data_IF_037924712702
#
_entry.id   IF_037924712702
#
_cell.length_a   1.000
_cell.length_b   1.000
_cell.length_c   1.000
_cell.angle_alpha   90.00
_cell.angle_beta   90.00
_cell.angle_gamma   90.00
#
_symmetry.space_group_name_H-M   'P 1'
#
loop_
_entity.id
_entity.type
_entity.pdbx_description
1 polymer ?
#
# COMPACT_ATOMS: atom_id res chain seq x y z
N UNK A 1 -10.94 -21.83 -52.08
CA UNK A 1 -11.52 -22.78 -50.77
C UNK A 1 -10.38 -22.55 -49.89
N UNK A 2 -9.29 -23.46 -50.13
CA UNK A 2 -8.43 -23.51 -49.12
C UNK A 2 -7.06 -21.89 -48.78
N UNK A 3 -7.91 -20.85 -49.72
CA UNK A 3 -6.93 -19.77 -49.20
C UNK A 3 -7.86 -19.08 -47.70
N UNK A 4 -9.36 -18.93 -48.14
CA UNK A 4 -10.14 -18.55 -46.96
C UNK A 4 -9.74 -19.20 -45.95
N UNK A 5 -9.62 -20.07 -45.93
CA UNK A 5 -9.61 -21.56 -44.61
C UNK A 5 -8.29 -20.99 -43.70
N UNK A 6 -7.69 -20.42 -44.26
CA UNK A 6 -6.01 -20.14 -43.93
C UNK A 6 -6.34 -18.83 -43.29
N UNK A 7 -7.02 -17.70 -43.77
CA UNK A 7 -7.46 -16.61 -43.34
C UNK A 7 -8.29 -17.08 -41.99
N UNK A 8 -9.37 -17.77 -41.58
CA UNK A 8 -10.19 -17.48 -40.61
C UNK A 8 -9.27 -18.56 -39.17
N UNK A 9 -8.03 -19.13 -40.25
CA UNK A 9 -7.58 -20.35 -38.87
C UNK A 9 -6.37 -18.90 -38.05
N UNK A 10 -5.65 -17.88 -38.95
CA UNK A 10 -4.70 -16.77 -38.64
C UNK A 10 -6.03 -15.96 -37.87
N UNK A 11 -7.01 -15.85 -37.92
CA UNK A 11 -7.82 -14.14 -37.32
C UNK A 11 -8.29 -15.21 -35.71
N UNK A 12 -8.29 -16.27 -35.78
CA UNK A 12 -8.50 -17.27 -35.03
C UNK A 12 -7.49 -16.97 -33.54
N UNK A 13 -6.00 -16.75 -34.83
CA UNK A 13 -4.69 -17.16 -33.57
C UNK A 13 -4.67 -15.95 -33.08
N UNK A 14 -4.79 -14.85 -33.93
CA UNK A 14 -4.62 -13.44 -33.56
C UNK A 14 -6.18 -12.89 -32.24
N UNK A 15 -7.06 -13.67 -32.54
CA UNK A 15 -8.17 -13.34 -31.07
C UNK A 15 -7.95 -13.82 -30.35
N UNK A 16 -7.10 -15.57 -29.76
CA UNK A 16 -6.35 -15.83 -29.01
C UNK A 16 -5.21 -15.34 -28.36
N UNK A 17 -4.30 -14.48 -28.77
CA UNK A 17 -3.28 -13.62 -28.63
C UNK A 17 -3.61 -12.71 -28.26
N UNK A 18 -4.99 -11.85 -28.67
CA UNK A 18 -5.74 -11.07 -28.10
C UNK A 18 -6.19 -11.19 -26.73
N UNK A 19 -6.68 -12.56 -26.44
CA UNK A 19 -6.57 -12.49 -24.95
C UNK A 19 -5.27 -12.35 -23.97
N UNK A 20 -5.07 -11.34 -24.07
CA UNK A 20 -3.68 -10.96 -23.14
C UNK A 20 -4.11 -10.42 -21.67
N UNK A 21 -3.41 -11.58 -21.21
CA UNK A 21 -3.30 -11.50 -19.87
C UNK A 21 -3.52 -9.98 -19.63
N UNK A 22 -5.07 -9.53 -18.99
CA UNK A 22 -4.78 -8.40 -17.95
C UNK A 22 -4.08 -8.40 -17.18
N UNK A 23 -2.73 -8.30 -16.74
CA UNK A 23 -2.22 -8.99 -15.47
C UNK A 23 -2.35 -7.05 -14.93
N UNK A 24 -3.47 -7.52 -14.05
CA UNK A 24 -3.83 -6.42 -13.37
C UNK A 24 -2.92 -6.22 -12.52
N UNK A 25 -1.86 -5.44 -12.52
CA UNK A 25 -1.02 -4.50 -11.32
C UNK A 25 -2.22 -4.10 -10.48
N UNK A 26 -2.08 -4.23 -9.49
CA UNK A 26 -2.78 -4.25 -8.09
C UNK A 26 -2.41 -2.86 -8.19
N UNK A 27 -3.44 -2.36 -6.96
CA UNK A 27 -3.30 -1.17 -6.19
C UNK A 27 -2.38 -1.50 -5.23
N UNK A 28 -2.37 -0.27 -4.23
CA UNK A 28 -1.01 -0.56 -2.97
C UNK A 28 -1.78 0.11 -1.95
N UNK A 29 -1.98 -1.03 -1.02
CA UNK A 29 -3.24 -1.30 0.54
C UNK A 29 -3.60 -2.27 0.58
N UNK A 30 -4.70 -2.27 1.34
CA UNK A 30 -5.34 -3.58 1.51
C UNK A 30 -6.03 -4.40 0.55
N UNK A 31 -6.00 -3.85 -0.95
CA UNK A 31 -6.32 -4.90 -1.73
C UNK A 31 -5.61 -5.93 -1.76
N UNK A 32 -4.23 -6.07 -1.85
CA UNK A 32 -2.94 -6.66 -2.11
C UNK A 32 -2.49 -7.39 -0.78
N UNK A 33 -2.28 -6.91 0.14
CA UNK A 33 -1.86 -6.66 1.54
C UNK A 33 -3.52 -7.95 2.38
N UNK A 34 -4.22 -7.53 2.00
CA UNK A 34 -5.28 -8.23 2.75
C UNK A 34 -6.49 -8.63 2.07
N UNK A 35 -6.14 -9.39 1.19
CA UNK A 35 -7.28 -9.84 -0.21
C UNK A 35 -8.45 -10.41 -0.26
N UNK A 36 -8.59 -11.57 0.96
CA UNK A 36 -9.97 -12.27 1.21
C UNK A 36 -11.18 -10.88 2.14
N UNK A 37 -12.04 -10.91 1.33
CA UNK A 37 -13.14 -10.53 2.14
C UNK A 37 -13.52 -11.13 2.82
N UNK A 38 -13.39 -13.06 3.24
CA UNK A 38 -13.85 -13.70 4.05
C UNK A 38 -12.92 -14.87 4.46
N UNK A 39 -12.54 -15.08 5.56
CA UNK A 39 -11.90 -15.81 6.34
C UNK A 39 -12.10 -16.56 7.50
N UNK A 40 -12.22 -17.68 7.97
CA UNK A 40 -12.29 -18.53 9.48
C UNK A 40 -11.47 -17.95 10.62
N UNK A 41 -11.10 -17.50 11.40
CA UNK A 41 -10.51 -17.61 12.37
C UNK A 41 -11.09 -18.13 13.70
N UNK A 42 -10.83 -18.81 14.17
CA UNK A 42 -11.23 -19.56 15.39
C UNK A 42 -12.88 -19.99 15.26
N UNK A 43 -13.32 -20.27 14.10
CA UNK A 43 -15.01 -20.42 13.54
C UNK A 43 -15.78 -18.86 13.57
N UNK A 44 -14.85 -18.17 13.90
CA UNK A 44 -15.90 -16.86 13.35
C UNK A 44 -15.09 -16.45 12.25
N UNK A 45 -16.21 -15.88 11.34
CA UNK A 45 -15.80 -15.33 9.68
C UNK A 45 -15.82 -13.77 10.22
N UNK A 46 -14.61 -13.28 9.39
CA UNK A 46 -13.90 -12.26 9.29
C UNK A 46 -13.30 -11.43 7.82
N UNK A 47 -12.87 -10.50 7.85
CA UNK A 47 -11.78 -10.52 6.61
C UNK A 47 -10.69 -10.34 6.74
N UNK A 48 -9.64 -10.55 5.90
CA UNK A 48 -8.47 -10.15 5.86
C UNK A 48 -7.99 -8.65 6.59
N UNK A 49 -6.84 -8.66 7.38
CA UNK A 49 -6.52 -7.52 7.98
C UNK A 49 -4.94 -7.35 7.77
N UNK A 50 -3.90 -6.22 7.38
CA UNK A 50 -2.94 -6.32 7.64
C UNK A 50 -2.39 -5.25 8.43
N UNK A 51 -2.57 -4.47 9.54
CA UNK A 51 -2.26 -3.58 9.65
C UNK A 51 -1.01 -2.68 9.76
N UNK A 52 -0.96 -1.81 9.26
CA UNK A 52 0.28 -0.78 9.19
C UNK A 52 0.61 -0.64 10.85
N UNK A 53 1.65 -0.82 10.92
CA UNK A 53 2.47 -1.00 12.37
C UNK A 53 3.23 0.20 12.37
N UNK A 54 2.70 1.49 13.11
CA UNK A 54 3.37 2.54 12.70
C UNK A 54 4.14 2.99 14.36
N UNK A 55 5.01 3.81 14.36
CA UNK A 55 5.60 4.28 15.34
C UNK A 55 6.08 3.01 16.44
N UNK A 56 6.44 1.72 16.16
CA UNK A 56 7.14 1.00 16.85
C UNK A 56 8.77 0.73 17.15
N UNK A 57 9.17 0.76 18.41
CA UNK A 57 10.59 0.84 18.17
C UNK A 57 11.80 -0.24 17.54
N UNK A 58 10.55 -1.22 17.86
CA UNK A 58 11.40 -2.71 17.60
C UNK A 58 10.85 -3.17 16.57
N UNK A 59 9.93 -2.27 15.50
CA UNK A 59 9.81 -2.29 14.32
C UNK A 59 10.75 -0.94 13.63
N UNK A 60 11.70 -0.72 14.03
CA UNK A 60 12.50 0.46 13.05
C UNK A 60 11.85 1.55 13.23
N UNK A 61 10.83 2.30 14.20
CA UNK A 61 9.42 2.72 13.99
C UNK A 61 9.00 3.39 12.50
N UNK A 62 8.36 2.28 11.58
CA UNK A 62 7.96 2.64 10.80
C UNK A 62 7.27 3.84 10.38
N UNK A 63 7.31 4.58 9.29
CA UNK A 63 6.79 5.76 9.19
C UNK A 63 6.18 6.87 10.30
N UNK A 64 6.92 6.97 11.38
CA UNK A 64 7.04 7.47 11.82
C UNK A 64 7.49 9.26 11.78
N UNK A 65 6.77 10.26 12.35
CA UNK A 65 6.99 11.69 12.01
C UNK A 65 8.53 11.83 12.40
N UNK A 66 9.52 12.32 11.68
CA UNK A 66 10.86 12.93 11.92
C UNK A 66 11.55 11.75 12.25
N UNK A 67 11.46 10.50 11.95
CA UNK A 67 12.31 9.16 11.41
C UNK A 67 13.56 9.08 11.04
N UNK A 68 14.77 9.54 11.64
CA UNK A 68 15.80 9.56 10.83
C UNK A 68 16.38 8.41 10.23
N UNK A 69 15.93 7.23 10.44
CA UNK A 69 15.65 5.91 9.15
C UNK A 69 15.11 6.05 8.33
N UNK A 70 15.66 6.39 7.35
CA UNK A 70 15.36 6.17 5.94
C UNK A 70 14.97 4.88 5.50
N UNK A 71 15.36 4.15 5.98
CA UNK A 71 14.87 2.84 5.63
C UNK A 71 13.64 2.38 6.12
N UNK A 72 13.18 3.43 7.01
CA UNK A 72 11.38 3.23 7.64
C UNK A 72 10.58 4.41 7.31
N UNK A 73 11.02 4.68 5.91
CA UNK A 73 10.26 5.02 5.56
C UNK A 73 8.85 4.87 4.71
N UNK A 74 7.38 5.46 4.85
CA UNK A 74 6.29 4.88 3.45
C UNK A 74 6.68 5.69 2.10
N UNK A 75 7.28 5.20 1.34
CA UNK A 75 7.72 5.58 0.45
C UNK A 75 6.25 6.36 -1.09
N UNK A 76 6.41 7.27 -1.74
CA UNK A 76 5.18 7.36 -2.84
C UNK A 76 6.08 7.63 -3.83
N UNK A 77 6.49 7.03 -4.89
CA UNK A 77 6.78 7.61 -5.82
C UNK A 77 6.01 7.89 -7.07
N UNK A 78 6.71 9.40 -7.26
CA UNK A 78 5.93 10.03 -8.62
C UNK A 78 6.91 10.14 -9.52
N UNK A 79 6.05 9.94 -10.86
CA UNK A 79 7.43 9.89 -12.03
C UNK A 79 7.13 11.74 -12.82
N UNK A 80 6.06 12.28 -12.68
CA UNK A 80 5.35 13.82 -13.35
C UNK A 80 5.06 14.44 -11.77
N UNK A 81 5.73 15.04 -11.04
CA UNK A 81 4.79 15.85 -10.12
C UNK A 81 3.88 17.30 -10.54
N UNK A 82 3.51 17.28 -11.82
CA UNK A 82 2.79 18.27 -12.53
C UNK A 82 1.84 17.64 -13.03
N UNK A 83 1.49 16.15 -12.88
CA UNK A 83 0.26 15.92 -13.92
C UNK A 83 -0.07 14.49 -12.84
N UNK A 84 0.70 13.38 -12.31
CA UNK A 84 0.07 12.90 -10.92
C UNK A 84 0.03 13.60 -9.70
N UNK A 85 -0.74 12.82 -8.79
CA UNK A 85 -1.19 12.97 -7.77
C UNK A 85 -1.51 12.18 -6.71
N UNK A 86 -1.66 12.10 -5.46
CA UNK A 86 -1.87 11.30 -4.50
C UNK A 86 -3.62 10.91 -3.89
N UNK A 87 -3.84 9.24 -4.29
CA UNK A 87 -5.70 9.27 -3.34
C UNK A 87 -5.22 9.05 -1.96
N UNK A 88 -5.79 9.26 -1.10
CA UNK A 88 -5.17 8.72 0.23
C UNK A 88 -6.64 7.97 0.94
N UNK A 89 -6.44 6.89 1.69
CA UNK A 89 -7.58 5.98 2.06
C UNK A 89 -7.09 5.55 3.76
N UNK A 90 -7.31 6.58 4.75
CA UNK A 90 -6.83 5.81 6.24
C UNK A 90 -8.55 5.75 6.91
N UNK A 91 -8.51 4.12 7.79
CA UNK A 91 -9.22 4.38 8.78
C UNK A 91 -8.70 4.79 10.16
N UNK A 92 -9.42 4.65 10.60
CA UNK A 92 -9.31 5.23 12.24
C UNK A 92 -8.12 4.53 12.98
N UNK A 93 -6.97 4.66 13.88
CA UNK A 93 -6.15 4.46 14.07
C UNK A 93 -6.72 3.90 15.46
N UNK A 94 -5.88 2.65 16.27
CA UNK A 94 -6.25 2.31 17.57
C UNK A 94 -4.78 1.41 17.77
N UNK A 95 -4.88 1.71 19.54
CA UNK A 95 -3.41 0.69 19.97
C UNK A 95 -3.90 -0.69 19.84
N UNK A 96 -2.83 -1.04 20.11
CA UNK A 96 -2.40 -2.66 19.69
C UNK A 96 -2.82 -3.76 21.15
N UNK A 97 -4.15 -3.87 21.20
CA UNK A 97 -4.80 -4.48 22.76
C UNK A 97 -5.31 -5.79 22.24
N UNK A 98 -5.37 -7.02 23.59
CA UNK A 98 -5.95 -7.65 23.00
C UNK A 98 -7.46 -7.70 23.84
N UNK A 99 -8.43 -7.63 22.24
CA UNK A 99 -9.63 -7.48 22.35
C UNK A 99 -10.55 -6.80 21.27
N UNK A 100 -12.02 -7.69 20.61
CA UNK A 100 -12.39 -6.86 19.22
C UNK A 100 -12.96 -5.44 19.08
N UNK A 101 -12.84 -4.66 20.38
CA UNK A 101 -12.65 -3.07 20.38
C UNK A 101 -11.64 -3.09 20.96
N UNK A 102 -10.42 -2.68 20.51
CA UNK A 102 -8.77 -2.00 20.83
C UNK A 102 -9.12 -0.06 21.08
N UNK A 103 -8.70 0.27 21.61
CA UNK A 103 -9.08 1.81 22.40
C UNK A 103 -8.65 2.90 20.66
N UNK A 104 -9.40 3.50 20.81
CA UNK A 104 -8.84 4.01 19.56
C UNK A 104 -8.11 5.24 19.44
N UNK A 105 -7.62 5.49 18.44
CA UNK A 105 -6.17 6.64 18.73
C UNK A 105 -6.36 7.94 17.36
N UNK A 106 -6.49 8.84 18.20
CA UNK A 106 -6.37 9.99 16.73
C UNK A 106 -4.79 10.17 16.07
N UNK A 107 -4.93 10.22 15.01
CA UNK A 107 -3.17 10.15 14.31
C UNK A 107 -3.16 11.63 13.02
N UNK A 108 -1.76 11.80 12.96
CA UNK A 108 -2.29 12.79 12.05
C UNK A 108 -1.21 12.16 10.87
N UNK A 109 -0.81 12.63 9.52
CA UNK A 109 0.08 12.62 8.76
C UNK A 109 0.33 13.91 7.77
N UNK A 110 1.53 13.43 7.26
CA UNK A 110 1.83 14.69 6.52
C UNK A 110 2.95 13.45 5.44
N UNK A 111 3.03 14.59 4.19
CA UNK A 111 3.83 14.50 2.97
C UNK A 111 4.44 15.45 2.84
N UNK A 112 5.99 14.56 2.73
CA UNK A 112 7.28 15.18 2.40
C UNK A 112 7.70 15.44 1.18
N UNK A 113 8.45 15.86 0.10
CA UNK A 113 8.77 16.17 -0.83
C UNK A 113 10.14 15.41 -1.29
N UNK A 114 10.81 14.72 -1.78
CA UNK A 114 12.24 14.06 -1.67
C UNK A 114 13.29 15.30 -1.07
N UNK A 115 13.51 16.06 -0.93
CA UNK A 115 14.13 17.42 -0.20
C UNK A 115 13.38 17.50 1.65
N UNK A 116 12.82 16.96 1.67
CA UNK A 116 12.23 17.02 3.44
C UNK A 116 11.74 17.72 3.82
N UNK A 117 10.46 18.65 2.53
CA UNK A 117 9.66 19.70 3.09
C UNK A 117 8.38 19.26 2.96
N UNK A 118 7.80 19.66 3.98
CA UNK A 118 5.98 19.12 3.80
C UNK A 118 5.52 19.89 2.52
N UNK A 119 4.89 19.13 2.03
CA UNK A 119 4.27 19.91 0.58
C UNK A 119 2.71 19.37 0.80
N UNK A 120 2.35 18.60 2.22
CA UNK A 120 0.64 18.35 2.72
C UNK A 120 0.48 18.05 4.07
N UNK A 121 -0.55 18.04 4.44
CA UNK A 121 -0.60 18.31 5.90
C UNK A 121 0.13 19.02 6.74
N UNK A 122 -0.11 19.20 8.01
CA UNK A 122 -0.84 17.57 8.91
C UNK A 122 -1.69 17.28 8.85
N UNK A 123 -2.41 16.49 8.48
CA UNK A 123 -4.24 16.16 8.55
C UNK A 123 -4.03 15.54 9.90
N UNK A 124 -5.22 15.62 10.52
CA UNK A 124 -5.78 14.65 11.87
C UNK A 124 -6.79 13.93 11.33
N UNK A 125 -6.62 12.36 11.58
CA UNK A 125 -7.57 11.70 11.35
C UNK A 125 -7.76 10.96 12.51
N UNK A 126 -9.39 10.82 12.82
CA UNK A 126 -10.46 10.44 13.92
C UNK A 126 -11.23 9.65 13.37
N UNK A 127 -11.99 8.71 14.34
CA UNK A 127 -12.84 7.72 13.17
C UNK A 127 -14.13 8.35 13.49
N UNK A 128 -14.11 9.91 13.54
CA UNK A 128 -15.29 10.39 13.00
C UNK A 128 -15.19 10.92 11.29
N UNK A 129 -13.44 11.08 10.91
CA UNK A 129 -13.44 11.58 9.58
C UNK A 129 -12.28 10.41 8.86
N UNK A 130 -12.11 9.41 9.60
CA UNK A 130 -11.64 8.53 8.81
C UNK A 130 -12.74 8.24 7.48
N UNK A 131 -11.51 8.10 6.41
CA UNK A 131 -11.95 8.13 5.04
C UNK A 131 -12.92 6.66 4.97
N UNK A 132 -11.90 5.64 5.05
CA UNK A 132 -12.15 3.95 5.33
C UNK A 132 -12.96 3.52 6.59
N UNK A 133 -14.38 2.80 6.00
CA UNK A 133 -15.08 2.12 7.51
C UNK A 133 -15.03 0.86 7.06
N UNK A 134 -14.69 0.15 6.34
CA UNK A 134 -14.55 -1.21 6.35
C UNK A 134 -13.77 -1.97 5.50
N UNK A 135 -13.01 -2.54 5.06
CA UNK A 135 -12.38 -3.94 3.78
C UNK A 135 -13.24 -3.47 2.94
N UNK A 136 -14.19 -3.23 2.60
CA UNK A 136 -14.65 -3.31 1.22
C UNK A 136 -14.38 -1.94 0.68
N UNK A 137 -14.77 -1.01 1.00
CA UNK A 137 -13.96 0.61 0.74
C UNK A 137 -12.93 0.57 0.32
N UNK A 138 -11.64 -0.05 1.53
CA UNK A 138 -10.60 0.04 1.57
C UNK A 138 -10.19 -0.82 0.18
N UNK A 139 -10.41 -2.22 -0.04
CA UNK A 139 -10.48 -2.81 -1.37
C UNK A 139 -10.82 -2.82 -2.83
N UNK A 140 -12.06 -1.80 -2.86
CA UNK A 140 -12.27 -1.16 -3.88
C UNK A 140 -11.53 0.29 -3.94
N UNK A 141 -10.72 0.64 -3.55
CA UNK A 141 -10.20 1.90 -3.65
C UNK A 141 -11.16 3.11 -3.70
N UNK A 142 -10.11 4.19 -4.50
CA UNK A 142 -11.08 5.63 -4.35
C UNK A 142 -11.98 5.30 -5.51
N UNK A 143 -13.17 6.28 -4.81
CA UNK A 143 -14.50 6.10 -6.22
C UNK A 143 -14.35 7.29 -7.33
N UNK A 144 -13.20 7.64 -7.18
CA UNK A 144 -12.71 8.34 -8.04
C UNK A 144 -12.72 7.64 -8.89
N UNK A 145 -12.06 6.56 -8.80
CA UNK A 145 -11.29 5.50 -10.17
C UNK A 145 -12.53 4.66 -10.36
N UNK A 146 -13.26 4.21 -8.91
CA UNK A 146 -13.57 3.12 -8.88
C UNK A 146 -15.17 3.03 -8.69
N UNK A 147 -15.64 4.48 -8.55
CA UNK A 147 -16.98 4.50 -8.00
C UNK A 147 -17.47 4.33 -7.03
N UNK A 148 -18.85 4.32 -6.66
CA UNK A 148 -19.08 4.51 -5.42
C UNK A 148 -19.46 3.39 -4.44
N UNK A 149 -18.35 2.23 -4.79
CA UNK A 149 -18.30 1.23 -3.77
C UNK A 149 -16.90 1.03 -3.02
N UNK A 150 -16.57 2.66 -3.70
CA UNK A 150 -14.62 2.57 -2.98
C UNK A 150 -14.63 3.81 -1.57
N UNK A 151 -13.74 4.59 -1.18
CA UNK A 151 -13.79 5.47 -0.19
C UNK A 151 -13.83 6.92 -1.09
N UNK A 152 -14.29 7.56 -0.27
CA UNK A 152 -14.23 9.15 -0.98
C UNK A 152 -12.27 9.33 -0.31
N UNK A 153 -12.11 9.48 -1.50
CA UNK A 153 -10.55 9.67 -1.37
C UNK A 153 -10.10 11.10 -0.47
N UNK A 154 -8.86 11.38 -0.08
CA UNK A 154 -8.25 12.34 -0.13
C UNK A 154 -6.89 12.71 -1.06
N UNK A 155 -7.34 14.01 -2.25
CA UNK A 155 -6.74 14.25 -3.21
C UNK A 155 -5.79 14.87 -2.27
N UNK A 156 -4.09 14.85 -2.84
CA UNK A 156 -2.98 15.71 -2.85
C UNK A 156 -2.73 15.82 -4.40
N UNK A 157 -2.87 17.11 -4.82
CA UNK A 157 -3.17 17.53 -6.00
C UNK A 157 -1.07 17.40 -6.73
N UNK A 158 -0.95 17.92 -8.12
CA UNK A 158 -0.25 18.16 -8.48
C UNK A 158 0.61 19.64 -8.06
N UNK A 159 -0.47 20.65 -7.20
CA UNK A 159 -0.42 21.94 -6.78
C UNK A 159 0.47 21.90 -5.39
N UNK A 160 -0.23 20.70 -5.11
CA UNK A 160 0.50 20.30 -3.34
C UNK A 160 1.59 19.69 -3.29
N UNK A 161 1.79 19.29 -4.36
CA UNK A 161 3.27 18.01 -4.76
C UNK A 161 4.06 18.98 -5.20
N UNK A 162 3.94 20.01 -5.89
CA UNK A 162 5.01 21.18 -5.68
C UNK A 162 5.28 22.41 -5.29
N UNK A 163 4.81 22.45 -4.11
CA UNK A 163 4.48 23.46 -3.23
C UNK A 163 5.63 24.07 -2.90
N UNK A 164 6.49 22.93 -2.22
CA UNK A 164 8.10 23.35 -2.08
C UNK A 164 8.84 23.55 -3.03
N UNK A 165 8.70 23.48 -4.31
CA UNK A 165 9.54 23.99 -5.64
C UNK A 165 9.74 22.63 -5.56
N UNK A 166 9.66 21.72 -5.83
CA UNK A 166 10.05 19.97 -6.24
C UNK A 166 9.28 19.77 -7.00
N UNK A 167 10.06 19.50 -8.30
CA UNK A 167 8.57 19.88 -9.62
C UNK A 167 9.42 18.65 -10.94
N UNK A 168 10.15 17.62 -10.11
CA UNK A 168 11.24 16.88 -11.63
C UNK A 168 10.51 15.29 -10.39
N UNK A 169 10.38 14.08 -10.99
CA UNK A 169 10.29 12.83 -10.36
C UNK A 169 11.04 12.73 -9.00
N UNK A 170 10.49 11.78 -8.41
CA UNK A 170 11.28 11.44 -6.70
C UNK A 170 10.00 10.63 -5.98
N UNK A 171 11.10 10.48 -4.91
CA UNK A 171 9.95 9.57 -3.53
C UNK A 171 9.84 10.27 -2.89
N UNK A 172 8.44 10.80 -2.80
CA UNK A 172 8.07 11.69 -1.64
C UNK A 172 7.71 10.27 -0.35
N UNK A 173 7.59 10.85 0.64
CA UNK A 173 7.19 9.92 2.20
C UNK A 173 6.39 10.30 2.87
N UNK A 174 5.49 9.89 2.96
CA UNK A 174 4.37 9.74 4.31
C UNK A 174 4.87 9.57 5.63
N UNK A 175 4.36 10.78 6.78
CA UNK A 175 4.60 10.18 8.29
C UNK A 175 3.56 10.41 8.59
N UNK A 176 3.49 9.48 9.58
CA UNK A 176 2.59 9.53 10.54
C UNK A 176 2.68 9.76 12.19
N UNK A 177 1.64 10.25 13.26
CA UNK A 177 2.39 10.39 14.79
C UNK A 177 1.12 10.14 15.36
N UNK A 178 0.91 9.18 16.24
CA UNK A 178 -0.27 9.11 17.53
C UNK A 178 0.28 10.41 18.30
N UNK A 179 -1.07 11.36 18.05
CA UNK A 179 -1.12 12.50 19.19
C UNK A 179 -1.04 12.53 20.91
N UNK A 180 -1.35 11.30 21.06
CA UNK A 180 -1.14 10.57 22.22
C UNK A 180 0.26 10.11 22.51
N UNK A 181 0.97 9.62 21.28
CA UNK A 181 2.12 9.54 21.45
C UNK A 181 2.30 7.53 21.67
N UNK A 182 3.65 7.28 21.27
CA UNK A 182 3.64 5.74 20.46
C UNK A 182 2.68 5.15 19.66
N UNK A 183 3.58 3.67 19.49
CA UNK A 183 3.00 2.70 18.14
C UNK A 183 1.62 2.76 18.21
N UNK A 184 1.05 2.79 17.12
CA UNK A 184 -0.58 2.46 16.83
C UNK A 184 -0.69 1.63 15.52
N UNK A 185 -2.11 1.55 15.06
CA UNK A 185 -2.07 0.33 14.17
C UNK A 185 -3.09 0.91 13.57
N UNK A 186 -3.31 1.04 11.68
CA UNK A 186 -4.07 1.35 11.32
C UNK A 186 -4.49 0.38 9.72
N UNK A 187 -5.67 -0.74 10.32
CA UNK A 187 -5.98 -1.62 9.84
C UNK A 187 -6.61 -1.23 7.93
N UNK A 188 -7.09 -0.58 7.73
CA UNK A 188 -7.28 -0.70 6.40
C UNK A 188 -6.69 0.90 5.87
N UNK A 189 -6.26 1.29 4.40
CA UNK A 189 -5.00 1.63 4.10
C UNK A 189 -5.34 1.54 2.55
N UNK A 190 -5.37 2.67 1.61
CA UNK A 190 -5.00 2.45 0.25
C UNK A 190 -4.02 3.61 0.03
N UNK A 191 -3.21 3.77 -0.68
CA UNK A 191 -2.60 4.74 -1.09
C UNK A 191 -2.22 5.30 -2.89
N UNK A 192 -3.04 5.39 -3.56
CA UNK A 192 -3.20 5.21 -4.49
C UNK A 192 -2.54 6.60 -5.50
N UNK A 193 -1.57 6.45 -6.40
CA UNK A 193 -0.94 7.58 -7.73
C UNK A 193 -1.81 7.38 -8.55
N UNK A 194 -2.17 8.82 -8.99
CA UNK A 194 -2.86 8.45 -10.06
C UNK A 194 -2.71 10.18 -11.00
N UNK A 195 -3.00 9.43 -12.37
CA UNK A 195 -2.45 10.92 -13.48
C UNK A 195 -3.48 11.89 -13.33
N UNK A 196 -3.67 12.90 -13.23
CA UNK A 196 -4.84 14.14 -12.86
C UNK A 196 -4.86 15.01 -14.57
N UNK A 197 -4.40 14.65 -15.19
CA UNK A 197 -3.78 15.55 -16.73
C UNK A 197 -5.52 15.10 -17.48
N UNK A 198 -6.10 14.34 -17.13
CA UNK A 198 -7.17 14.23 -18.45
C UNK A 198 -8.87 14.39 -17.84
N UNK A 199 -9.65 14.35 -18.06
CA UNK A 199 -11.04 14.46 -17.25
C UNK A 199 -10.90 12.54 -16.56
N UNK A 200 -10.29 11.80 -17.27
CA UNK A 200 -10.86 10.21 -16.85
C UNK A 200 -9.52 10.69 -16.15
N UNK A 201 -9.13 9.93 -14.12
CA UNK A 201 -7.90 10.09 -13.68
C UNK A 201 -7.46 8.35 -14.15
N UNK A 202 -6.88 8.19 -14.28
CA UNK A 202 -5.71 7.15 -14.60
C UNK A 202 -4.69 6.43 -13.50
N UNK A 203 -5.29 5.57 -12.69
CA UNK A 203 -3.92 4.49 -11.62
C UNK A 203 -2.72 4.33 -11.88
N UNK A 204 -1.58 4.90 -11.45
CA UNK A 204 -0.63 4.17 -11.86
C UNK A 204 0.22 3.72 -10.35
N UNK A 205 0.15 2.69 -10.89
CA UNK A 205 0.67 0.88 -9.92
C UNK A 205 2.27 0.88 -9.54
N UNK A 206 2.27 0.24 -8.66
CA UNK A 206 3.93 0.09 -8.47
C UNK A 206 4.69 1.21 -8.01
N UNK A 207 3.75 2.28 -7.49
CA UNK A 207 4.31 3.52 -6.37
C UNK A 207 4.73 3.85 -5.43
N UNK A 208 3.97 2.74 -4.39
CA UNK A 208 4.24 2.84 -2.82
C UNK A 208 4.77 1.51 -2.47
N UNK A 209 6.28 2.29 -1.91
CA UNK A 209 7.18 1.25 -1.22
C UNK A 209 7.95 1.39 0.13
N UNK A 210 8.59 0.63 0.64
CA UNK A 210 9.39 0.80 1.83
C UNK A 210 10.88 0.02 1.42
N UNK A 211 11.87 0.06 2.29
CA UNK A 211 13.27 -0.74 2.67
C UNK A 211 12.44 -1.56 3.95
N UNK A 212 11.77 -1.25 4.49
CA UNK A 212 11.42 -1.95 5.88
C UNK A 212 9.88 -1.65 6.22
N UNK A 213 9.03 -2.70 5.41
CA UNK A 213 7.97 -2.58 6.24
C UNK A 213 7.65 -2.97 7.55
N UNK A 214 6.61 -2.30 7.94
CA UNK A 214 6.40 -3.06 9.37
C UNK A 214 4.65 -3.32 9.35
N UNK A 215 4.12 -4.56 9.73
CA UNK A 215 2.62 -5.41 9.58
C UNK A 215 2.91 -5.50 10.96
N UNK A 216 1.22 -5.70 11.31
CA UNK A 216 0.81 -6.52 11.98
C UNK A 216 -1.30 -7.49 12.15
N UNK A 217 -0.73 -8.58 11.94
CA UNK A 217 -2.07 -9.33 12.06
C UNK A 217 -2.89 -9.03 13.72
N UNK A 218 -4.05 -7.86 13.46
CA UNK A 218 -4.86 -7.82 14.29
C UNK A 218 -5.18 -8.70 15.46
N UNK A 219 -5.45 -8.38 16.58
CA UNK A 219 -5.34 -9.37 17.65
C UNK A 219 -6.75 -9.38 18.10
N UNK A 220 -7.49 -9.43 17.67
CA UNK A 220 -9.36 -9.86 17.50
C UNK A 220 -9.80 -10.92 17.73
N UNK A 221 -9.48 -12.13 17.66
CA UNK A 221 -9.53 -13.10 18.16
C UNK A 221 -8.83 -14.38 19.57
N UNK A 222 -7.56 -13.93 19.60
CA UNK A 222 -6.44 -14.30 20.55
C UNK A 222 -5.43 -14.58 19.28
N UNK A 223 -4.06 -14.77 19.90
CA UNK A 223 -2.47 -14.54 19.38
C UNK A 223 -1.66 -15.60 19.01
N UNK A 224 -0.98 -15.93 18.41
CA UNK A 224 -1.38 -15.43 16.66
C UNK A 224 -2.33 -16.34 15.95
N UNK A 225 -3.58 -16.31 15.80
CA UNK A 225 -3.94 -16.86 14.71
C UNK A 225 -4.64 -16.61 13.62
N UNK A 226 -4.71 -15.03 13.71
CA UNK A 226 -4.75 -14.60 11.95
C UNK A 226 -3.60 -15.05 11.39
N UNK A 227 -4.42 -15.52 9.92
CA UNK A 227 -3.27 -15.79 8.89
C UNK A 227 -3.05 -14.83 8.01
N UNK A 228 -1.99 -14.09 7.58
CA UNK A 228 -1.74 -13.26 6.43
C UNK A 228 -1.33 -14.07 5.16
N UNK A 229 -2.77 -13.36 4.12
CA UNK A 229 -2.69 -13.85 2.96
C UNK A 229 -2.51 -13.05 1.73
N UNK A 230 -1.80 -11.96 1.94
CA UNK A 230 -1.51 -10.93 1.33
C UNK A 230 -0.08 -11.17 0.31
N UNK A 231 -0.22 -10.78 -0.79
CA UNK A 231 1.28 -10.54 -1.67
C UNK A 231 1.84 -9.07 -1.45
N UNK A 232 3.27 -8.91 -2.31
CA UNK A 232 3.86 -8.06 -1.96
C UNK A 232 5.45 -8.30 -3.25
N UNK A 233 5.22 -7.16 -3.96
CA UNK A 233 6.46 -7.48 -4.69
C UNK A 233 7.75 -6.55 -4.64
N UNK A 234 9.35 -7.55 -4.67
CA UNK A 234 9.93 -7.19 -4.54
C UNK A 234 10.74 -6.65 -5.83
N UNK A 235 11.49 -5.41 -5.28
CA UNK A 235 12.35 -5.20 -6.57
C UNK A 235 13.93 -5.27 -6.21
N UNK A 236 14.76 -5.96 -7.01
CA UNK A 236 15.76 -6.33 -6.67
C UNK A 236 16.75 -5.90 -7.99
N UNK A 237 17.48 -4.64 -8.25
CA UNK A 237 18.41 -4.23 -9.03
C UNK A 237 19.37 -4.59 -9.91
N UNK A 238 19.20 -5.37 -11.32
CA UNK A 238 20.23 -6.06 -11.58
C UNK A 238 21.44 -5.50 -11.91
N UNK A 239 22.69 -5.76 -10.82
CA UNK A 239 23.25 -5.70 -11.00
C UNK A 239 24.75 -5.57 -12.08
N UNK A 240 24.28 -6.31 -13.35
CA UNK A 240 24.84 -6.31 -14.66
C UNK A 240 24.40 -5.04 -15.22
N UNK A 241 22.70 -4.73 -15.09
CA UNK A 241 22.02 -3.77 -16.00
C UNK A 241 21.79 -2.58 -14.56
N UNK A 242 22.30 -1.73 -14.73
CA UNK A 242 21.31 -0.64 -13.90
C UNK A 242 19.93 0.16 -14.30
N UNK A 243 19.59 -0.50 -15.42
CA UNK A 243 18.35 0.32 -15.69
C UNK A 243 17.38 -0.84 -15.68
N UNK A 244 17.67 -2.13 -15.13
CA UNK A 244 16.88 -3.27 -15.09
C UNK A 244 16.82 -3.51 -13.52
N UNK A 245 15.62 -4.56 -13.71
CA UNK A 245 15.53 -4.78 -12.04
C UNK A 245 15.03 -6.31 -12.35
N UNK A 246 15.11 -7.09 -11.39
CA UNK A 246 14.28 -7.94 -11.12
C UNK A 246 12.67 -7.73 -10.47
N UNK A 247 12.30 -8.16 -10.73
CA UNK A 247 10.59 -8.22 -10.26
C UNK A 247 10.38 -9.60 -9.43
N UNK A 248 10.11 -9.67 -8.22
CA UNK A 248 9.47 -10.84 -7.57
C UNK A 248 8.72 -11.06 -6.83
N UNK A 249 7.35 -11.74 -6.76
CA UNK A 249 5.93 -11.67 -6.27
C UNK A 249 6.05 -12.24 -5.36
N UNK A 250 6.34 -12.30 -3.69
CA UNK A 250 6.12 -12.74 -2.74
C UNK A 250 4.09 -13.15 -2.31
N UNK A 251 3.98 -14.05 -2.58
CA UNK A 251 2.54 -14.53 -2.13
C UNK A 251 2.14 -15.38 -1.26
N UNK A 252 1.49 -15.14 0.44
CA UNK A 252 1.08 -15.77 1.10
C UNK A 252 -0.07 -16.46 1.29
N UNK A 253 -0.63 -16.24 0.19
CA UNK A 253 -2.03 -16.57 0.28
C UNK A 253 -2.13 -18.15 -0.04
N UNK A 254 -2.93 -19.15 0.94
CA UNK A 254 -2.48 -19.65 1.60
C UNK A 254 -1.29 -20.85 2.57
N UNK A 255 -0.70 -20.05 2.81
CA UNK A 255 0.63 -20.61 3.20
C UNK A 255 0.44 -21.00 4.43
N UNK A 256 -0.19 -20.28 5.26
CA UNK A 256 -0.16 -21.06 6.57
C UNK A 256 0.65 -19.93 7.49
N UNK A 257 1.19 -18.86 7.37
CA UNK A 257 1.66 -17.70 7.84
C UNK A 257 0.42 -16.83 8.74
N UNK A 258 0.91 -17.70 10.02
CA UNK A 258 0.43 -16.51 11.03
C UNK A 258 1.38 -15.60 11.94
N UNK A 259 1.46 -14.01 11.36
CA UNK A 259 2.38 -13.78 11.98
C UNK A 259 1.90 -12.94 13.50
N UNK A 260 2.42 -12.35 13.81
CA UNK A 260 2.23 -11.38 15.05
C UNK A 260 1.85 -9.84 14.75
N UNK A 261 3.33 -9.49 14.66
CA UNK A 261 4.06 -7.97 14.42
C UNK A 261 4.90 -8.98 13.10
N UNK A 262 5.68 -8.10 12.06
CA UNK A 262 6.38 -8.92 11.19
C UNK A 262 6.80 -7.73 10.41
N UNK A 263 8.13 -7.71 10.20
CA UNK A 263 9.14 -6.73 9.46
C UNK A 263 9.38 -7.70 7.71
N UNK A 264 8.82 -6.94 6.80
CA UNK A 264 9.37 -7.22 5.66
C UNK A 264 10.38 -6.25 5.16
N UNK A 265 11.45 -6.77 5.14
CA UNK A 265 12.67 -5.65 4.90
C UNK A 265 13.69 -6.72 3.59
N UNK A 266 14.01 -5.78 2.64
CA UNK A 266 15.30 -6.47 1.51
C UNK A 266 16.47 -5.80 1.68
N UNK A 267 17.52 -6.52 1.78
CA UNK A 267 18.95 -5.56 1.34
C UNK A 267 19.39 -6.45 -0.18
N UNK A 268 20.27 -6.19 -0.45
CA UNK A 268 21.08 -6.27 -1.39
C UNK A 268 22.08 -7.62 -0.93
N UNK A 269 21.78 -7.80 0.08
CA UNK A 269 23.39 -8.73 0.57
C UNK A 269 22.59 -10.19 1.15
N UNK A 270 21.02 -10.29 1.16
CA UNK A 270 20.30 -11.70 1.90
C UNK A 270 20.31 -11.46 3.24
N UNK A 271 20.35 -12.77 4.03
CA UNK A 271 21.05 -12.97 5.14
C UNK A 271 22.44 -12.84 5.97
N UNK A 272 23.11 -12.94 4.88
CA UNK A 272 24.71 -12.96 4.95
C UNK A 272 25.31 -11.22 5.37
N UNK A 273 25.12 -11.48 7.47
CA UNK A 273 26.15 -10.30 7.98
C UNK A 273 25.38 -9.30 8.50
N UNK A 274 23.92 -9.05 8.83
CA UNK A 274 23.66 -7.74 9.40
C UNK A 274 22.18 -8.20 9.64
N UNK A 275 22.30 -9.01 10.92
CA UNK A 275 21.36 -8.97 12.10
C UNK A 275 20.13 -8.59 11.69
N UNK A 276 19.21 -9.26 10.48
CA UNK A 276 17.67 -8.51 10.60
C UNK A 276 17.33 -9.20 12.02
#
# INVERSE_FOLDING_TARGET
MKNVFNQLQLLLFIISLSVIFTVTLLAEGTRELAPNANIVIDGNNTNDIAALHIDNAVFNNFASFGNSNVNSRLHVHIADPLTEGIMLGFSGGHTNQTGGNPPQVNFEYQILDPAGNIVFGPILVTNTNARINNWSEAFNGPMQLNGTSGYDAMEVTAADLTSAGWTTEGDYYIEFRNLMGGAFLIDYWDITVADFSSTTVEEKKGRVWSFNWAFFAINDFGFPERPFNGSFYVCAPDPQNLDAAFITEIDFNGSGFRPAAFNIAFNSFGTLNTSN
#
